data_IF_850451602204
#
_entry.id   IF_850451602204
#
_cell.length_a   1.000
_cell.length_b   1.000
_cell.length_c   1.000
_cell.angle_alpha   90.00
_cell.angle_beta   90.00
_cell.angle_gamma   90.00
#
_symmetry.space_group_name_H-M   'P 1'
#
loop_
_entity.id
_entity.type
_entity.pdbx_description
1 polymer ?
#
# COMPACT_ATOMS: atom_id res chain seq x y z
N UNK A 1 47.62 42.88 2.52
CA UNK A 1 46.96 42.37 1.94
C UNK A 1 45.98 40.93 2.57
N UNK A 2 45.61 41.40 3.48
CA UNK A 2 45.16 39.90 4.11
C UNK A 2 43.75 39.29 4.58
N UNK A 3 43.08 37.90 3.90
CA UNK A 3 42.35 37.51 5.02
C UNK A 3 40.79 37.76 4.23
N UNK A 4 40.09 38.16 3.09
CA UNK A 4 38.69 37.61 3.08
C UNK A 4 38.52 36.62 2.02
N UNK A 5 39.74 35.54 1.75
CA UNK A 5 38.82 34.52 0.87
C UNK A 5 38.16 33.11 1.80
N UNK A 6 38.62 33.41 3.24
CA UNK A 6 38.04 32.08 3.61
C UNK A 6 37.12 32.53 4.27
N UNK A 7 36.21 33.38 4.45
CA UNK A 7 35.10 33.96 4.76
C UNK A 7 34.03 33.79 3.35
N UNK A 8 34.49 33.55 1.94
CA UNK A 8 33.42 33.74 1.24
C UNK A 8 33.84 32.31 0.72
N UNK A 9 34.67 31.24 1.21
CA UNK A 9 34.66 30.12 0.65
C UNK A 9 33.38 29.01 1.46
N UNK A 10 33.52 29.84 2.80
CA UNK A 10 32.43 28.98 3.77
C UNK A 10 30.86 29.29 3.75
N UNK A 11 30.27 30.39 3.36
CA UNK A 11 29.83 30.95 2.37
C UNK A 11 28.92 29.99 1.85
N UNK A 12 29.81 29.23 0.72
CA UNK A 12 29.22 28.64 -0.78
C UNK A 12 28.88 27.22 -0.02
N UNK A 13 29.73 26.63 0.92
CA UNK A 13 29.73 25.42 1.69
C UNK A 13 27.91 24.99 2.19
N UNK A 14 27.75 26.48 2.46
CA UNK A 14 26.85 26.13 3.02
C UNK A 14 25.08 26.10 2.75
N UNK A 15 25.40 27.27 1.22
CA UNK A 15 24.37 27.23 0.54
C UNK A 15 24.09 26.14 -0.53
N UNK A 16 25.01 24.92 -0.59
CA UNK A 16 25.22 23.95 -1.27
C UNK A 16 24.64 22.65 -0.41
N UNK A 17 25.06 22.90 0.98
CA UNK A 17 24.46 21.43 2.04
C UNK A 17 22.91 21.65 2.20
N UNK A 18 22.19 23.33 2.60
CA UNK A 18 20.92 23.81 2.30
C UNK A 18 20.22 23.38 1.12
N UNK A 19 20.55 23.78 -0.07
CA UNK A 19 19.86 23.27 -1.40
C UNK A 19 20.09 21.66 -1.30
N UNK A 20 20.61 21.06 -0.79
CA UNK A 20 20.91 19.00 -1.38
C UNK A 20 19.69 18.76 0.30
N UNK A 21 19.61 19.43 1.45
CA UNK A 21 18.84 19.10 2.47
C UNK A 21 17.36 19.19 1.67
N UNK A 22 17.51 19.97 1.15
CA UNK A 22 15.60 20.78 0.61
C UNK A 22 15.37 20.48 -0.28
N UNK A 23 16.20 19.42 -1.29
CA UNK A 23 15.61 18.91 -2.59
C UNK A 23 15.30 17.16 -1.96
N UNK A 24 15.89 16.72 -1.40
CA UNK A 24 16.19 15.68 -0.07
C UNK A 24 14.58 15.33 0.33
N UNK A 25 14.31 16.91 0.95
CA UNK A 25 12.59 16.58 1.55
C UNK A 25 11.79 16.84 0.50
N UNK A 26 12.08 17.33 -0.69
CA UNK A 26 10.99 17.53 -1.93
C UNK A 26 10.65 16.03 -2.71
N UNK A 27 11.84 15.51 -2.28
CA UNK A 27 11.74 13.76 -2.89
C UNK A 27 10.97 12.80 -1.89
N UNK A 28 10.80 13.46 -0.44
CA UNK A 28 9.57 13.15 0.82
C UNK A 28 8.44 14.03 0.92
N UNK A 29 8.12 14.16 -0.19
CA UNK A 29 6.62 14.87 -0.56
C UNK A 29 5.87 13.78 0.27
N UNK A 30 4.96 13.95 1.32
CA UNK A 30 3.74 13.30 1.93
C UNK A 30 3.35 12.04 1.25
N UNK A 31 3.57 10.63 1.47
CA UNK A 31 3.14 9.47 0.62
C UNK A 31 2.21 9.75 0.98
N UNK A 32 1.16 9.53 -0.10
CA UNK A 32 -0.34 9.28 -0.23
C UNK A 32 -0.71 7.71 0.43
N UNK A 33 -1.82 7.76 0.80
CA UNK A 33 -2.27 6.50 1.31
C UNK A 33 -2.76 5.91 0.11
N UNK A 34 -2.70 4.79 0.04
CA UNK A 34 -2.98 3.64 -1.08
C UNK A 34 -3.71 2.58 -0.26
N UNK A 35 -4.78 2.67 -1.56
CA UNK A 35 -6.03 1.10 -1.24
C UNK A 35 -5.61 0.15 -1.97
N UNK A 36 -5.27 -1.22 -1.61
CA UNK A 36 -5.65 -2.33 -2.46
C UNK A 36 -7.32 -2.75 -2.35
N UNK A 37 -7.84 -2.59 -3.69
CA UNK A 37 -9.09 -3.42 -3.80
C UNK A 37 -9.07 -4.55 -4.34
N UNK A 38 -9.84 -5.64 -3.80
CA UNK A 38 -9.80 -6.94 -4.23
C UNK A 38 -11.48 -7.52 -4.31
N UNK A 39 -11.70 -7.69 -5.83
CA UNK A 39 -13.44 -8.29 -5.42
C UNK A 39 -13.17 -9.83 -6.32
N UNK A 40 -14.20 -10.32 -5.52
CA UNK A 40 -13.53 -12.02 -5.19
C UNK A 40 -15.46 -12.96 -5.28
N UNK A 41 -15.25 -13.68 -5.77
CA UNK A 41 -16.36 -14.94 -5.46
C UNK A 41 -16.30 -15.91 -4.66
N UNK A 42 -16.57 -16.21 -3.59
CA UNK A 42 -16.49 -16.98 -2.69
C UNK A 42 -16.79 -18.31 -2.46
N UNK A 43 -16.05 -19.00 -2.77
CA UNK A 43 -15.86 -20.95 -3.03
C UNK A 43 -16.04 -20.95 -1.94
N UNK A 44 -15.77 -21.33 -0.71
CA UNK A 44 -15.72 -22.04 0.79
C UNK A 44 -15.83 -20.32 1.94
N UNK A 45 -17.17 -20.93 2.24
CA UNK A 45 -16.99 -19.69 3.44
C UNK A 45 -16.05 -20.22 4.97
N UNK A 46 -15.78 -21.21 4.61
CA UNK A 46 -14.96 -21.63 6.47
C UNK A 46 -13.95 -21.56 5.69
N UNK A 47 -13.24 -21.63 4.66
CA UNK A 47 -11.93 -21.45 3.78
C UNK A 47 -11.86 -20.27 3.93
N UNK A 48 -12.51 -19.21 3.75
CA UNK A 48 -12.11 -18.10 3.77
C UNK A 48 -12.03 -17.46 5.15
N UNK A 49 -12.80 -17.64 6.54
CA UNK A 49 -12.47 -17.47 7.25
C UNK A 49 -11.34 -17.57 7.83
N UNK A 50 -10.73 -18.67 7.77
CA UNK A 50 -9.57 -19.48 7.92
C UNK A 50 -8.34 -18.57 7.30
N UNK A 51 -8.70 -18.54 5.99
CA UNK A 51 -7.34 -17.74 5.14
C UNK A 51 -7.60 -16.19 5.02
N UNK A 52 -8.59 -15.55 5.87
CA UNK A 52 -8.37 -14.31 5.78
C UNK A 52 -7.48 -14.36 7.41
N UNK A 53 -7.65 -14.83 8.32
CA UNK A 53 -6.97 -14.70 9.60
C UNK A 53 -5.46 -14.72 9.44
N UNK A 54 -4.88 -15.85 8.26
CA UNK A 54 -3.25 -15.75 8.13
C UNK A 54 -2.98 -14.06 7.33
N UNK A 55 -4.09 -14.24 6.12
CA UNK A 55 -3.74 -13.02 5.12
C UNK A 55 -3.36 -11.35 5.89
N UNK A 56 -4.37 -11.52 7.25
CA UNK A 56 -4.30 -10.10 7.46
C UNK A 56 -3.14 -10.26 8.52
N UNK A 57 -2.60 -10.90 8.75
CA UNK A 57 -1.17 -11.24 9.81
C UNK A 57 -0.33 -11.02 8.66
N UNK A 58 -0.17 -11.32 7.57
CA UNK A 58 0.94 -11.08 6.63
C UNK A 58 1.17 -9.44 6.18
N UNK A 59 -0.51 -9.13 5.87
CA UNK A 59 -0.71 -7.51 5.66
C UNK A 59 -0.36 -6.82 6.80
N UNK A 60 -0.47 -7.18 8.12
CA UNK A 60 -0.20 -6.13 9.43
C UNK A 60 1.39 -5.99 9.51
N UNK A 61 1.75 -7.14 9.24
CA UNK A 61 3.45 -6.97 9.22
C UNK A 61 4.23 -6.82 7.93
N UNK A 62 3.43 -6.18 7.24
CA UNK A 62 4.20 -5.74 6.18
C UNK A 62 3.43 -4.43 5.84
N UNK A 63 2.43 -3.44 7.18
CA UNK A 63 2.51 -1.97 7.22
C UNK A 63 0.75 -2.14 6.41
N UNK A 64 0.48 -3.36 5.87
CA UNK A 64 -1.18 -2.88 5.37
C UNK A 64 -1.93 -3.31 6.44
N UNK A 65 -3.13 -1.97 6.18
CA UNK A 65 -4.21 -1.98 7.53
C UNK A 65 -5.36 -3.01 6.88
N UNK A 66 -5.97 -4.23 6.98
CA UNK A 66 -7.19 -4.33 6.33
C UNK A 66 -8.41 -3.79 7.11
N UNK A 67 -9.07 -3.54 6.58
CA UNK A 67 -10.82 -2.09 6.32
C UNK A 67 -11.61 -3.27 6.82
N UNK A 68 -11.34 -4.87 7.09
CA UNK A 68 -11.82 -6.04 7.60
C UNK A 68 -13.28 -5.98 6.38
N UNK A 69 -13.29 -5.97 5.09
CA UNK A 69 -14.10 -5.71 4.25
C UNK A 69 -14.40 -7.18 3.51
N UNK A 70 -13.44 -8.39 3.36
CA UNK A 70 -13.87 -8.89 2.52
C UNK A 70 -14.96 -9.89 3.33
N UNK A 71 -15.72 -10.16 4.32
CA UNK A 71 -16.08 -10.81 4.99
C UNK A 71 -17.53 -10.37 4.90
N UNK A 72 -18.11 -8.98 4.77
CA UNK A 72 -18.82 -8.00 4.92
C UNK A 72 -19.94 -7.98 3.47
N UNK A 73 -20.88 -7.72 4.03
CA UNK A 73 -22.37 -7.36 3.26
C UNK A 73 -21.73 -6.46 2.44
N UNK A 74 -21.81 -6.88 1.01
CA UNK A 74 -21.91 -5.66 -0.13
C UNK A 74 -23.05 -5.52 -0.61
N UNK A 75 -23.86 -3.68 -0.68
CA UNK A 75 -24.94 -3.60 -1.13
C UNK A 75 -24.84 -2.53 -2.46
N UNK A 76 -25.34 -2.88 -3.39
CA UNK A 76 -25.85 -2.10 -4.87
C UNK A 76 -26.38 -0.65 -4.80
N UNK A 77 -25.66 0.21 -4.82
CA UNK A 77 -26.32 1.56 -4.74
C UNK A 77 -27.10 1.93 -5.93
N UNK A 78 -26.03 1.50 -7.34
CA UNK A 78 -26.13 2.00 -8.83
C UNK A 78 -25.28 1.13 -9.92
N UNK A 79 -25.29 1.02 -11.00
CA UNK A 79 -24.81 0.08 -11.72
C UNK A 79 -24.99 -1.17 -12.46
N UNK A 80 -23.84 -1.53 -12.46
CA UNK A 80 -23.83 -2.97 -12.63
C UNK A 80 -23.51 -3.51 -11.49
N UNK A 81 -24.27 -5.06 -11.64
CA UNK A 81 -24.39 -6.15 -9.98
C UNK A 81 -22.58 -6.18 -9.44
N UNK A 82 -22.85 -5.73 -8.44
CA UNK A 82 -21.66 -6.02 -7.50
C UNK A 82 -21.04 -7.12 -6.85
N UNK A 83 -19.72 -7.20 -6.89
CA UNK A 83 -18.65 -8.32 -6.13
C UNK A 83 -19.85 -8.49 -4.90
N UNK A 84 -19.45 -10.31 -4.77
CA UNK A 84 -19.94 -11.01 -3.75
C UNK A 84 -18.82 -10.73 -2.19
N UNK A 85 -17.88 -10.19 -2.93
CA UNK A 85 -16.59 -10.46 -1.70
C UNK A 85 -16.16 -8.70 -1.82
N UNK A 86 -15.44 -8.22 -1.05
CA UNK A 86 -14.81 -6.99 -1.83
C UNK A 86 -13.87 -6.48 -0.20
N UNK A 87 -12.72 -7.04 -0.82
CA UNK A 87 -11.20 -6.53 0.19
C UNK A 87 -10.82 -5.47 0.12
N UNK A 88 -10.49 -4.41 1.61
CA UNK A 88 -10.10 -3.27 0.81
C UNK A 88 -8.81 -3.13 2.46
N UNK A 89 -7.61 -2.85 1.62
CA UNK A 89 -6.67 -2.57 2.77
C UNK A 89 -5.89 -1.41 2.35
N UNK A 90 -5.62 -0.77 3.26
CA UNK A 90 -4.87 0.54 3.47
C UNK A 90 -3.25 0.47 3.77
N UNK A 91 -2.98 1.28 2.90
CA UNK A 91 -1.36 1.36 2.87
C UNK A 91 -0.77 2.87 2.92
N UNK A 92 0.56 2.53 3.65
CA UNK A 92 1.36 3.92 3.94
C UNK A 92 1.75 4.37 2.45
N UNK A 93 1.62 3.72 1.23
CA UNK A 93 1.93 4.28 -0.25
C UNK A 93 1.86 2.68 -1.45
N UNK A 94 1.53 3.65 -2.49
CA UNK A 94 1.20 2.61 -3.24
C UNK A 94 2.70 1.86 -3.57
N UNK A 95 3.65 2.01 -3.31
CA UNK A 95 5.07 1.10 -3.40
C UNK A 95 4.90 0.04 -2.22
N UNK A 96 4.18 0.32 -0.90
CA UNK A 96 4.80 -0.32 -0.24
C UNK A 96 3.29 -1.71 -0.28
N UNK A 97 2.21 -1.49 -1.40
CA UNK A 97 0.88 -2.06 -1.47
C UNK A 97 1.49 -3.17 -2.82
N UNK A 98 2.60 -2.49 -3.85
CA UNK A 98 3.06 -3.50 -4.66
C UNK A 98 4.48 -4.20 -4.24
N UNK A 99 4.64 -3.83 -3.26
CA UNK A 99 6.20 -4.74 -2.52
C UNK A 99 5.11 -5.73 -1.63
N UNK A 100 4.66 -5.97 -1.28
CA UNK A 100 4.31 -6.77 -0.86
C UNK A 100 3.01 -7.80 -2.14
N UNK A 101 2.18 -7.49 -2.93
CA UNK A 101 1.36 -8.38 -3.53
C UNK A 101 2.58 -9.14 -4.65
N UNK A 102 3.68 -8.68 -4.23
CA UNK A 102 4.95 -9.16 -5.01
C UNK A 102 5.85 -10.11 -4.52
N UNK A 103 5.41 -9.87 -3.16
CA UNK A 103 6.48 -10.71 -1.86
C UNK A 103 5.73 -12.14 -1.98
N UNK A 104 6.72 -13.06 -1.57
CA UNK A 104 6.83 -14.53 -1.13
C UNK A 104 5.66 -14.88 -0.14
N UNK A 105 5.91 -13.57 0.94
CA UNK A 105 4.97 -13.33 2.05
C UNK A 105 2.95 -13.59 1.20
N UNK A 106 2.93 -13.17 0.24
CA UNK A 106 1.40 -12.94 -0.65
C UNK A 106 1.35 -13.96 -1.47
N UNK A 107 2.56 -14.84 -2.16
CA UNK A 107 2.36 -15.96 -3.02
C UNK A 107 2.12 -17.44 -2.39
N UNK A 108 2.66 -17.15 -1.60
CA UNK A 108 2.77 -18.43 -0.45
C UNK A 108 1.56 -18.71 -0.06
N UNK A 109 0.72 -17.61 -0.14
CA UNK A 109 -1.12 -17.52 0.38
C UNK A 109 -1.51 -18.66 -0.61
N UNK A 110 -1.67 -17.90 -1.94
CA UNK A 110 -2.28 -18.63 -3.06
C UNK A 110 -2.98 -20.31 -2.77
N UNK A 111 -2.65 -20.93 -2.63
CA UNK A 111 -2.93 -22.16 -2.15
C UNK A 111 -4.41 -22.24 -1.38
N UNK A 112 -4.32 -21.48 0.00
CA UNK A 112 -5.58 -21.47 1.11
C UNK A 112 -6.24 -20.25 0.11
N UNK A 113 -6.09 -19.27 -0.66
CA UNK A 113 -6.80 -17.89 -1.14
C UNK A 113 -7.73 -19.22 -2.11
N UNK A 114 -7.05 -19.61 -3.26
CA UNK A 114 -7.63 -20.08 -4.53
C UNK A 114 -8.60 -21.49 -4.12
N UNK A 115 -8.33 -22.00 -2.63
CA UNK A 115 -9.75 -22.96 -2.02
C UNK A 115 -10.86 -22.01 -1.71
N UNK A 116 -10.58 -21.00 -0.94
CA UNK A 116 -11.08 -20.13 -0.38
C UNK A 116 -11.87 -18.79 -1.39
N UNK A 117 -11.53 -18.30 -2.66
CA UNK A 117 -12.25 -17.31 -3.03
C UNK A 117 -11.41 -17.65 -4.96
N UNK A 118 -12.53 -16.82 -5.77
CA UNK A 118 -11.95 -16.66 -7.18
C UNK A 118 -12.06 -15.47 -7.11
N UNK A 119 -10.78 -14.54 -7.45
CA UNK A 119 -10.52 -13.23 -7.75
C UNK A 119 -10.84 -12.86 -9.14
N UNK A 120 -11.72 -11.96 -8.54
CA UNK A 120 -12.16 -11.41 -10.11
C UNK A 120 -10.97 -10.24 -10.52
N UNK A 121 -10.80 -9.53 -9.90
CA UNK A 121 -9.62 -8.27 -9.78
C UNK A 121 -9.49 -8.00 -8.50
N UNK A 122 -7.68 -7.68 -8.65
CA UNK A 122 -7.36 -6.86 -7.62
C UNK A 122 -6.13 -5.33 -8.19
N UNK A 123 -6.56 -4.17 -7.81
CA UNK A 123 -5.52 -2.99 -8.08
C UNK A 123 -5.27 -2.49 -7.13
N UNK A 124 -4.56 -1.57 -6.90
CA UNK A 124 -4.04 -0.79 -5.97
C UNK A 124 -4.54 0.96 -6.38
N UNK A 125 -5.15 1.94 -5.32
CA UNK A 125 -5.16 3.20 -6.09
C UNK A 125 -4.65 3.91 -4.93
N UNK A 126 -3.74 4.79 -5.38
CA UNK A 126 -3.37 5.64 -4.73
C UNK A 126 -4.52 7.18 -4.22
N UNK A 127 -4.56 7.84 -3.44
CA UNK A 127 -5.22 8.48 -2.62
C UNK A 127 -4.65 10.00 -3.66
N UNK A 128 -5.61 11.18 -3.82
CA UNK A 128 -5.00 11.93 -4.17
C UNK A 128 -4.58 13.27 -3.09
N UNK A 129 -4.04 14.46 -4.31
CA UNK A 129 -3.56 15.25 -3.55
C UNK A 129 -4.29 16.31 -2.85
#
# INVERSE_FOLDING_TARGET
>A
MRSNYKITMVLLAGVAIGAIAVQGLHAQGAKLKAYAVSESEILDASAQAAYLTVARKALEAANGRSLRTAAGRVVQIEGAPPPKSVGIIEWNSVDEAVAFYKSKAWTDLAPDRDKAVKVTRRYVVEAEK
#
